data_IF_981729947064
#
_entry.id   IF_981729947064
#
_cell.length_a   1.000
_cell.length_b   1.000
_cell.length_c   1.000
_cell.angle_alpha   90.00
_cell.angle_beta   90.00
_cell.angle_gamma   90.00
#
_symmetry.space_group_name_H-M   'P 1'
#
loop_
_entity.id
_entity.type
_entity.pdbx_description
1 polymer ?
#
# COMPACT_ATOMS: atom_id res chain seq x y z
N UNK A 1 16.55 -9.44 -13.37
CA UNK A 1 16.13 -7.82 -14.05
C UNK A 1 14.41 -7.65 -13.78
N UNK A 2 13.92 -6.78 -13.31
CA UNK A 2 12.28 -6.87 -13.48
C UNK A 2 11.88 -6.09 -15.19
N UNK A 3 10.78 -6.34 -15.17
CA UNK A 3 10.09 -5.99 -16.21
C UNK A 3 10.60 -4.50 -16.18
N UNK A 4 9.85 -4.05 -15.78
CA UNK A 4 10.15 -2.24 -16.08
C UNK A 4 11.35 -1.42 -15.87
N UNK A 5 12.46 -2.18 -15.39
CA UNK A 5 13.81 -2.09 -15.25
C UNK A 5 14.36 -2.44 -17.16
N UNK A 6 13.76 -3.50 -17.47
CA UNK A 6 14.38 -3.44 -18.68
C UNK A 6 13.72 -3.14 -19.83
N UNK A 7 12.20 -2.53 -19.94
CA UNK A 7 11.95 -1.14 -20.60
C UNK A 7 12.34 -0.14 -21.07
N UNK A 8 12.69 0.16 -19.43
CA UNK A 8 13.60 2.14 -19.35
C UNK A 8 14.82 1.17 -19.62
N UNK A 9 15.53 0.37 -20.13
CA UNK A 9 17.05 0.22 -20.61
C UNK A 9 16.41 0.65 -22.09
N UNK A 10 15.60 -0.29 -22.81
CA UNK A 10 15.30 -0.37 -23.76
C UNK A 10 14.77 1.09 -24.33
N UNK A 11 14.28 2.02 -23.87
CA UNK A 11 13.70 3.34 -24.44
C UNK A 11 15.02 4.45 -24.15
N UNK A 12 16.01 3.84 -23.08
CA UNK A 12 16.85 4.87 -23.42
C UNK A 12 17.74 4.64 -24.60
N UNK A 13 18.20 3.29 -24.68
CA UNK A 13 19.28 3.05 -26.21
C UNK A 13 18.70 3.37 -26.98
N UNK A 14 16.69 3.30 -27.24
CA UNK A 14 16.21 3.78 -28.65
C UNK A 14 16.43 4.92 -29.02
N UNK A 15 16.56 6.12 -27.64
CA UNK A 15 15.99 7.44 -27.26
C UNK A 15 18.05 8.20 -27.73
N UNK A 16 19.07 7.21 -27.76
CA UNK A 16 20.08 7.86 -27.84
C UNK A 16 20.62 7.37 -29.43
N UNK A 17 19.67 6.52 -29.46
CA UNK A 17 19.78 5.89 -31.31
C UNK A 17 19.40 7.20 -31.74
N UNK A 18 18.12 7.29 -31.22
CA UNK A 18 17.16 8.01 -32.36
C UNK A 18 17.66 9.15 -32.05
N UNK A 19 18.24 10.20 -31.24
CA UNK A 19 19.06 11.23 -31.33
C UNK A 19 20.26 11.77 -31.92
N UNK A 20 20.95 10.21 -32.20
CA UNK A 20 21.96 10.39 -32.89
C UNK A 20 21.65 10.36 -34.55
N UNK A 21 21.33 9.47 -34.77
CA UNK A 21 20.30 9.07 -36.02
C UNK A 21 19.95 10.47 -36.71
N UNK A 22 19.35 11.07 -36.00
CA UNK A 22 19.11 12.91 -36.42
C UNK A 22 20.05 13.73 -36.76
N UNK A 23 20.97 13.52 -36.27
CA UNK A 23 21.64 14.27 -35.79
C UNK A 23 23.14 13.89 -36.80
N UNK A 24 22.97 13.34 -36.67
CA UNK A 24 24.66 12.56 -37.63
C UNK A 24 23.88 12.84 -39.42
N UNK A 25 22.35 13.14 -39.94
CA UNK A 25 22.02 13.73 -41.06
C UNK A 25 22.70 15.13 -41.33
N UNK A 26 23.22 16.11 -40.61
CA UNK A 26 23.82 17.05 -40.65
C UNK A 26 25.39 17.06 -40.65
N UNK A 27 25.46 17.88 -41.68
CA UNK A 27 26.92 17.71 -42.06
C UNK A 27 27.91 18.18 -41.07
N UNK A 28 29.13 18.37 -40.80
CA UNK A 28 30.17 18.66 -39.75
C UNK A 28 30.39 20.56 -40.15
N UNK A 29 29.86 20.91 -38.56
CA UNK A 29 29.99 22.81 -39.10
C UNK A 29 28.62 23.36 -39.79
N UNK A 30 27.93 22.26 -39.82
CA UNK A 30 26.60 23.02 -40.55
C UNK A 30 25.59 22.87 -39.42
N UNK A 31 24.64 24.33 -39.16
CA UNK A 31 23.94 23.90 -37.59
C UNK A 31 22.06 24.30 -38.85
N UNK A 32 21.36 23.68 -38.39
CA UNK A 32 19.83 23.54 -38.96
C UNK A 32 19.18 23.88 -37.76
N UNK A 33 18.19 24.86 -38.12
CA UNK A 33 17.07 25.50 -37.30
C UNK A 33 15.53 25.18 -37.82
N UNK A 34 15.78 24.36 -38.12
CA UNK A 34 14.47 23.86 -38.64
C UNK A 34 12.87 23.12 -37.72
N UNK A 35 12.34 23.29 -37.41
CA UNK A 35 11.42 22.92 -36.56
C UNK A 35 11.14 21.48 -36.22
N UNK A 36 10.94 21.20 -35.12
CA UNK A 36 10.27 19.57 -34.96
C UNK A 36 9.07 19.44 -35.66
N UNK A 37 9.48 18.16 -36.77
CA UNK A 37 7.92 18.28 -37.61
C UNK A 37 7.98 16.75 -37.72
N UNK A 38 6.81 16.42 -38.16
CA UNK A 38 5.98 14.98 -38.65
C UNK A 38 6.43 14.27 -37.48
N UNK A 39 7.01 12.80 -37.94
CA UNK A 39 7.46 11.64 -37.23
C UNK A 39 8.66 11.60 -36.27
N UNK A 40 9.40 13.29 -36.29
CA UNK A 40 10.73 13.45 -35.60
C UNK A 40 9.86 14.07 -34.21
N UNK A 41 8.99 14.67 -34.16
CA UNK A 41 8.08 15.32 -32.96
C UNK A 41 7.23 13.76 -32.50
N UNK A 42 6.90 13.17 -33.06
CA UNK A 42 5.77 12.33 -32.90
C UNK A 42 6.87 11.33 -31.75
N UNK A 43 8.04 10.67 -32.36
CA UNK A 43 9.07 10.33 -31.32
C UNK A 43 9.26 10.91 -30.20
N UNK A 44 9.91 12.29 -30.66
CA UNK A 44 10.31 13.33 -29.32
C UNK A 44 9.09 12.93 -28.37
N UNK A 45 7.55 13.10 -28.63
CA UNK A 45 6.73 13.01 -27.12
C UNK A 45 6.73 11.69 -26.97
N UNK A 46 6.94 10.51 -27.67
CA UNK A 46 6.55 9.02 -27.23
C UNK A 46 8.46 8.85 -26.13
N UNK A 47 9.28 9.43 -26.31
CA UNK A 47 10.27 8.79 -25.45
C UNK A 47 10.46 9.25 -24.36
N UNK A 48 9.58 11.02 -24.22
CA UNK A 48 9.51 11.80 -23.25
C UNK A 48 8.41 10.99 -22.57
N UNK A 49 7.05 10.55 -22.98
CA UNK A 49 6.00 9.73 -21.85
C UNK A 49 6.76 8.42 -21.56
N UNK A 50 8.08 8.23 -21.82
CA UNK A 50 8.42 7.06 -21.07
C UNK A 50 9.01 7.53 -19.84
N UNK A 51 10.14 8.42 -20.38
CA UNK A 51 10.73 8.94 -19.13
C UNK A 51 11.57 10.37 -19.50
N UNK A 52 10.73 10.96 -19.55
CA UNK A 52 10.97 13.18 -19.54
C UNK A 52 12.50 13.74 -18.71
N UNK A 53 12.65 12.93 -18.03
CA UNK A 53 14.03 13.50 -17.43
C UNK A 53 15.10 13.11 -18.53
N UNK A 54 15.35 11.37 -18.37
CA UNK A 54 16.25 11.35 -19.46
C UNK A 54 16.52 11.03 -20.91
N UNK A 55 15.08 11.20 -21.71
CA UNK A 55 15.23 11.61 -22.70
C UNK A 55 15.24 13.15 -22.84
N UNK A 56 14.66 14.42 -22.32
CA UNK A 56 14.55 15.45 -22.62
C UNK A 56 16.53 15.73 -22.29
N UNK A 57 16.89 15.40 -21.54
CA UNK A 57 18.79 15.43 -21.53
C UNK A 57 19.55 15.05 -22.65
N UNK A 58 19.45 13.59 -23.06
CA UNK A 58 19.82 13.02 -24.35
C UNK A 58 19.69 13.83 -25.84
N UNK A 59 18.61 14.32 -25.79
CA UNK A 59 17.88 14.86 -26.56
C UNK A 59 18.16 16.24 -26.92
N UNK A 60 18.79 17.34 -25.95
CA UNK A 60 19.23 18.62 -25.65
C UNK A 60 20.90 18.28 -25.67
N UNK A 61 21.51 17.50 -25.15
CA UNK A 61 22.80 17.45 -25.25
C UNK A 61 23.23 17.13 -26.57
N UNK A 62 22.56 16.11 -26.88
CA UNK A 62 23.01 15.23 -28.59
C UNK A 62 23.00 16.77 -29.22
N UNK A 63 21.87 16.83 -29.58
CA UNK A 63 21.32 17.80 -30.60
C UNK A 63 21.63 19.40 -30.44
N UNK A 64 22.11 20.20 -28.74
CA UNK A 64 22.50 21.24 -28.59
C UNK A 64 23.46 22.15 -29.62
N UNK A 65 24.13 21.69 -30.29
CA UNK A 65 25.42 22.02 -31.04
C UNK A 65 25.38 21.95 -32.51
N UNK A 66 24.51 20.99 -33.28
CA UNK A 66 23.76 20.93 -34.80
C UNK A 66 22.22 21.74 -35.34
N UNK A 67 21.69 20.89 -34.04
CA UNK A 67 20.48 21.06 -34.17
C UNK A 67 19.33 22.29 -32.56
N UNK A 68 19.97 23.37 -32.44
CA UNK A 68 19.28 24.52 -31.66
C UNK A 68 18.01 24.38 -31.34
N UNK A 69 17.34 24.68 -32.71
CA UNK A 69 15.78 24.93 -32.31
C UNK A 69 14.91 23.65 -32.00
N UNK A 70 15.48 22.56 -32.93
CA UNK A 70 14.79 21.14 -31.96
C UNK A 70 15.38 20.82 -30.97
N UNK A 71 16.47 21.45 -30.35
CA UNK A 71 17.07 20.81 -28.74
C UNK A 71 15.99 21.39 -28.21
N UNK A 72 15.58 22.73 -28.02
CA UNK A 72 14.90 23.58 -27.33
C UNK A 72 13.26 23.20 -27.24
N UNK A 73 13.37 23.06 -28.51
CA UNK A 73 11.49 22.06 -28.67
C UNK A 73 11.22 20.94 -27.86
N UNK A 74 12.74 20.20 -28.09
CA UNK A 74 12.47 18.43 -27.26
C UNK A 74 12.63 19.04 -26.15
N UNK A 75 13.27 20.08 -25.35
CA UNK A 75 13.35 20.58 -23.88
C UNK A 75 11.96 20.70 -23.28
N UNK A 76 11.75 21.76 -24.05
CA UNK A 76 10.26 22.17 -23.94
C UNK A 76 9.22 21.05 -23.94
N UNK A 77 8.80 20.09 -24.64
CA UNK A 77 7.95 18.86 -24.42
C UNK A 77 8.42 18.14 -23.34
N UNK A 78 9.73 17.64 -22.86
CA UNK A 78 10.46 16.96 -21.78
C UNK A 78 9.30 17.68 -20.61
N UNK A 79 9.64 18.61 -20.40
CA UNK A 79 9.30 19.80 -18.87
C UNK A 79 7.67 19.60 -18.82
N UNK A 80 6.87 19.66 -20.18
CA UNK A 80 5.30 19.58 -20.26
C UNK A 80 5.27 18.54 -19.17
N UNK A 81 5.51 17.32 -20.34
CA UNK A 81 5.38 15.71 -19.76
C UNK A 81 5.81 15.41 -18.32
N UNK A 82 6.96 16.26 -18.08
CA UNK A 82 7.25 15.65 -16.57
C UNK A 82 6.30 16.37 -15.81
N UNK A 83 5.64 17.74 -15.83
CA UNK A 83 4.83 18.24 -15.33
C UNK A 83 3.24 17.59 -14.82
N UNK A 84 2.76 16.80 -15.91
CA UNK A 84 2.07 15.91 -16.07
C UNK A 84 1.86 14.69 -15.78
N UNK A 85 2.85 14.18 -15.33
CA UNK A 85 3.52 13.19 -14.59
C UNK A 85 3.39 13.17 -13.46
N UNK A 86 4.14 14.05 -12.66
CA UNK A 86 3.87 15.03 -11.41
C UNK A 86 2.69 14.77 -10.86
N UNK A 87 1.95 15.63 -11.51
CA UNK A 87 0.44 15.71 -11.26
C UNK A 87 -0.47 14.64 -11.25
N UNK A 88 -0.49 13.34 -12.02
CA UNK A 88 -0.68 12.69 -12.36
C UNK A 88 -0.39 11.25 -10.75
N UNK A 89 0.74 11.22 -10.94
CA UNK A 89 1.44 10.62 -9.68
C UNK A 89 0.73 11.25 -8.01
N UNK A 90 0.81 12.40 -8.20
CA UNK A 90 0.15 12.92 -7.17
C UNK A 90 -1.43 12.61 -6.81
N UNK A 91 -1.95 13.17 -7.66
CA UNK A 91 -3.52 12.45 -8.18
C UNK A 91 -3.32 10.49 -7.16
N UNK A 92 -3.01 9.74 -8.11
CA UNK A 92 -2.19 7.97 -7.71
C UNK A 92 -2.36 8.09 -6.15
N UNK A 93 -1.07 8.87 -5.80
CA UNK A 93 -0.95 8.70 -3.92
C UNK A 93 -1.66 9.27 -3.25
N UNK A 94 -2.82 10.30 -3.77
CA UNK A 94 -3.85 11.33 -2.91
C UNK A 94 -4.97 9.66 -2.76
N UNK A 95 -5.46 9.62 -4.70
CA UNK A 95 -6.26 8.28 -4.36
C UNK A 95 -5.96 7.08 -3.11
N UNK A 96 -4.66 6.80 -3.17
CA UNK A 96 -4.42 5.33 -2.54
C UNK A 96 -4.10 6.04 -0.48
N UNK A 97 -3.99 7.06 -0.85
CA UNK A 97 -4.21 7.26 0.96
C UNK A 97 -5.75 7.78 0.66
N UNK A 98 -7.06 8.42 -0.07
CA UNK A 98 -8.29 8.32 -0.02
C UNK A 98 -8.94 7.10 0.34
N UNK A 99 -8.71 6.57 -0.80
CA UNK A 99 -9.46 5.15 -0.69
C UNK A 99 -9.07 3.65 -0.36
N UNK A 100 -7.28 3.25 0.23
CA UNK A 100 -6.42 2.62 0.40
C UNK A 100 -6.82 2.52 2.47
N UNK A 101 -7.25 3.47 2.62
CA UNK A 101 -7.47 3.20 4.39
C UNK A 101 -6.68 3.10 5.37
N UNK A 102 -6.81 3.29 6.28
CA UNK A 102 -5.20 3.41 7.63
C UNK A 102 -5.51 1.58 7.72
N UNK A 103 -5.34 0.55 6.52
CA UNK A 103 -5.54 -0.64 7.11
C UNK A 103 -5.11 -1.34 6.24
N UNK A 104 -4.32 -0.81 5.66
CA UNK A 104 -2.97 -1.86 4.46
C UNK A 104 -1.76 -1.79 5.74
N UNK A 105 -1.36 -1.73 7.29
CA UNK A 105 -0.23 -2.41 7.24
C UNK A 105 0.24 -3.61 6.31
N UNK A 106 1.32 -3.90 5.50
CA UNK A 106 1.73 -4.73 5.25
C UNK A 106 1.19 -5.48 5.91
N UNK A 107 0.46 -6.72 5.45
CA UNK A 107 0.25 -8.43 5.52
C UNK A 107 1.68 -8.84 5.96
N UNK A 108 2.89 -8.33 7.25
CA UNK A 108 3.44 -9.39 7.82
C UNK A 108 2.44 -10.43 8.02
N UNK A 109 2.25 -11.35 7.24
CA UNK A 109 2.21 -12.77 7.54
C UNK A 109 2.52 -13.23 8.53
N UNK A 110 2.12 -12.47 9.90
CA UNK A 110 2.63 -13.62 10.92
C UNK A 110 2.29 -14.48 10.46
N UNK A 111 2.67 -15.63 10.94
CA UNK A 111 2.73 -16.99 10.58
C UNK A 111 1.96 -17.62 11.81
N UNK A 112 0.89 -17.82 11.59
CA UNK A 112 -0.22 -17.22 12.34
C UNK A 112 -0.07 -18.72 13.20
N UNK A 113 0.09 -19.32 13.81
CA UNK A 113 0.66 -20.54 14.58
C UNK A 113 0.15 -19.91 15.55
N UNK A 114 -0.88 -20.68 16.26
CA UNK A 114 -0.89 -20.99 17.88
C UNK A 114 -0.13 -22.39 18.02
N UNK A 115 0.90 -22.05 18.83
CA UNK A 115 2.00 -23.10 18.90
C UNK A 115 0.81 -24.46 19.82
N UNK A 116 1.04 -25.63 19.53
CA UNK A 116 0.90 -26.40 20.64
C UNK A 116 0.89 -26.41 21.92
N UNK A 117 1.85 -26.11 22.16
CA UNK A 117 2.36 -25.62 23.77
C UNK A 117 1.84 -24.87 24.61
N UNK A 118 0.81 -23.77 23.75
CA UNK A 118 -0.26 -23.16 24.28
C UNK A 118 -1.33 -23.90 25.13
N UNK A 119 -1.73 -25.48 24.38
CA UNK A 119 -2.85 -25.98 24.99
C UNK A 119 -2.51 -26.16 26.45
N UNK A 120 -3.54 -25.77 27.67
CA UNK A 120 -3.52 -25.95 28.68
C UNK A 120 -2.49 -25.10 29.33
N UNK A 121 -2.08 -23.72 28.91
CA UNK A 121 -1.23 -23.03 29.07
C UNK A 121 -1.85 -22.26 30.50
N UNK A 122 -2.96 -22.22 30.70
CA UNK A 122 -3.46 -21.28 31.50
C UNK A 122 -3.61 -19.41 31.59
N UNK A 123 -2.26 -19.40 30.55
CA UNK A 123 -2.16 -17.64 30.30
C UNK A 123 -2.60 -17.45 28.60
N UNK A 124 -3.34 -16.20 28.99
CA UNK A 124 -4.37 -15.53 27.99
C UNK A 124 -2.75 -14.79 27.08
N UNK A 125 -2.76 -15.56 25.93
CA UNK A 125 -1.46 -14.55 25.07
C UNK A 125 -2.31 -13.72 24.08
N UNK A 126 -2.95 -12.33 24.12
CA UNK A 126 -3.58 -11.77 22.86
C UNK A 126 -3.10 -11.97 21.97
N UNK A 127 -1.93 -12.03 21.64
CA UNK A 127 -1.68 -12.57 19.79
C UNK A 127 -1.79 -13.40 19.50
N UNK A 128 -1.94 -14.49 20.51
CA UNK A 128 -2.46 -15.22 19.73
C UNK A 128 -3.73 -16.00 19.73
N UNK A 129 -4.31 -15.55 20.75
CA UNK A 129 -6.02 -15.39 20.57
C UNK A 129 -6.28 -14.83 19.05
N UNK A 130 -6.25 -13.60 19.02
CA UNK A 130 -6.54 -12.90 17.24
C UNK A 130 -6.11 -13.56 16.27
N UNK A 131 -4.91 -14.21 16.18
CA UNK A 131 -4.94 -15.05 15.42
C UNK A 131 -5.34 -15.98 14.94
N UNK A 132 -5.66 -16.69 16.19
CA UNK A 132 -6.61 -18.01 15.88
C UNK A 132 -8.19 -17.89 15.90
N UNK A 133 -8.58 -16.70 16.06
CA UNK A 133 -9.67 -16.10 15.57
C UNK A 133 -9.89 -15.75 14.21
N UNK A 134 -8.93 -15.04 13.99
CA UNK A 134 -8.99 -14.77 12.59
C UNK A 134 -8.62 -15.88 11.54
N UNK A 135 -7.90 -16.55 11.65
CA UNK A 135 -8.17 -17.65 11.14
C UNK A 135 -9.59 -18.78 10.93
N UNK A 136 -10.04 -18.54 12.13
CA UNK A 136 -11.19 -19.37 12.30
C UNK A 136 -13.01 -18.72 11.79
N UNK A 137 -12.57 -17.22 11.77
CA UNK A 137 -13.46 -16.47 11.45
C UNK A 137 -13.71 -15.45 9.91
N UNK A 138 -12.48 -16.02 9.79
CA UNK A 138 -12.29 -15.20 8.29
C UNK A 138 -12.63 -13.41 8.22
N UNK A 139 -11.51 -13.68 9.29
CA UNK A 139 -11.29 -11.86 9.75
C UNK A 139 -10.07 -10.99 9.67
N UNK A 140 -9.83 -10.20 9.39
CA UNK A 140 -8.01 -9.67 9.96
C UNK A 140 -7.82 -9.95 11.36
N UNK A 141 -6.56 -9.99 11.69
CA UNK A 141 -5.94 -10.30 12.98
C UNK A 141 -6.28 -9.02 13.69
N UNK A 142 -5.94 -7.67 13.07
CA UNK A 142 -6.44 -6.00 13.41
C UNK A 142 -7.78 -6.04 13.63
N UNK A 143 -9.00 -6.49 13.49
CA UNK A 143 -10.04 -6.78 13.32
C UNK A 143 -10.13 -7.47 14.62
N UNK A 144 -9.84 -8.91 14.94
CA UNK A 144 -10.11 -9.34 15.82
C UNK A 144 -9.67 -9.11 17.27
N UNK A 145 -8.74 -8.30 17.16
CA UNK A 145 -7.77 -7.14 18.14
C UNK A 145 -8.75 -6.40 18.29
N UNK A 146 -9.28 -5.65 17.78
CA UNK A 146 -10.06 -4.29 17.63
C UNK A 146 -11.48 -4.93 18.51
N UNK A 147 -12.08 -6.27 18.26
CA UNK A 147 -13.05 -6.89 19.32
C UNK A 147 -12.25 -7.36 20.74
N UNK A 148 -11.56 -7.97 20.88
CA UNK A 148 -10.53 -8.41 22.31
C UNK A 148 -10.36 -6.81 22.58
N UNK A 149 -10.19 -5.66 22.42
CA UNK A 149 -10.10 -4.91 22.83
C UNK A 149 -11.02 -3.97 23.57
N UNK A 150 -12.65 -4.62 22.88
CA UNK A 150 -13.70 -3.90 23.72
C UNK A 150 -14.14 -4.52 24.83
N UNK A 151 -13.70 -6.09 24.34
CA UNK A 151 -14.42 -6.86 25.51
C UNK A 151 -13.16 -6.25 26.93
N UNK A 152 -11.95 -6.54 26.59
CA UNK A 152 -11.15 -5.93 27.84
C UNK A 152 -11.38 -4.87 28.40
N UNK A 153 -12.42 -4.09 27.72
CA UNK A 153 -12.39 -2.38 28.33
C UNK A 153 -13.82 -2.49 28.79
N UNK A 154 -15.16 -3.46 28.48
CA UNK A 154 -15.29 -3.45 28.86
C UNK A 154 -15.44 -4.19 30.45
N UNK A 155 -14.69 -5.48 30.35
CA UNK A 155 -14.40 -5.94 31.84
C UNK A 155 -13.19 -4.64 32.74
N UNK A 156 -12.93 -3.88 32.75
CA UNK A 156 -12.51 -2.61 33.01
C UNK A 156 -13.13 -1.75 33.79
N UNK A 157 -14.14 -1.58 32.85
CA UNK A 157 -15.39 -0.58 33.41
C UNK A 157 -15.86 -1.12 34.00
N UNK A 158 -16.57 -2.30 34.23
CA UNK A 158 -16.77 -2.81 35.29
C UNK A 158 -15.80 -3.34 36.73
N UNK A 159 -15.00 -3.00 36.37
CA UNK A 159 -13.76 -3.07 37.77
C UNK A 159 -12.88 -4.23 38.17
N UNK A 160 -13.12 -5.75 36.94
CA UNK A 160 -13.34 -6.99 36.20
C UNK A 160 -11.47 -7.15 35.85
N UNK A 161 -10.82 -6.50 36.86
CA UNK A 161 -9.22 -6.36 36.76
C UNK A 161 -9.03 -7.67 37.24
N UNK A 162 -7.82 -8.09 36.65
CA UNK A 162 -6.93 -8.83 37.28
C UNK A 162 -6.45 -9.02 38.44
N UNK A 163 -7.29 -10.17 38.92
CA UNK A 163 -7.33 -10.22 40.72
C UNK A 163 -7.76 -9.08 41.40
N UNK A 164 -9.13 -8.74 40.95
CA UNK A 164 -10.30 -8.23 41.58
C UNK A 164 -11.54 -9.19 42.18
N UNK A 165 -11.89 -9.31 43.53
CA UNK A 165 -12.87 -9.53 43.44
C UNK A 165 -14.16 -9.39 43.21
N UNK A 166 -14.66 -10.05 42.58
CA UNK A 166 -16.43 -9.26 42.03
C UNK A 166 -16.89 -8.46 42.92
N UNK A 167 -17.57 -7.28 42.66
CA UNK A 167 -18.25 -6.66 43.25
C UNK A 167 -19.99 -7.28 43.36
N UNK A 168 -20.16 -7.80 44.07
CA UNK A 168 -21.41 -8.38 44.16
C UNK A 168 -22.79 -7.85 43.63
N UNK A 169 -22.84 -6.44 43.10
CA UNK A 169 -23.90 -5.55 42.56
C UNK A 169 -23.80 -5.35 41.24
N UNK A 170 -22.84 -5.70 40.63
CA UNK A 170 -22.27 -5.65 38.49
C UNK A 170 -23.75 -6.26 38.03
N UNK A 171 -24.24 -5.37 37.05
CA UNK A 171 -25.45 -5.77 36.16
C UNK A 171 -24.63 -7.13 35.16
N UNK A 172 -24.87 -7.61 35.34
CA UNK A 172 -24.10 -8.60 33.78
C UNK A 172 -24.60 -8.33 32.77
N UNK A 173 -23.71 -7.36 32.00
CA UNK A 173 -23.11 -6.46 30.54
C UNK A 173 -23.13 -7.74 29.87
N UNK A 174 -24.38 -8.11 28.75
CA UNK A 174 -24.16 -8.79 27.86
C UNK A 174 -22.58 -8.40 26.96
N UNK A 175 -21.71 -8.87 26.69
CA UNK A 175 -20.25 -8.60 26.06
C UNK A 175 -20.82 -8.38 24.72
N UNK A 176 -21.55 -8.81 24.37
CA UNK A 176 -22.45 -8.78 22.59
C UNK A 176 -22.92 -7.51 22.43
N UNK A 177 -23.88 -7.21 23.67
CA UNK A 177 -24.06 -5.71 23.41
C UNK A 177 -23.44 -4.68 23.11
N UNK A 178 -22.63 -5.00 24.10
CA UNK A 178 -21.23 -3.78 24.62
C UNK A 178 -20.15 -3.97 23.12
N UNK A 179 -19.81 -4.77 22.97
CA UNK A 179 -19.30 -4.47 21.32
C UNK A 179 -19.77 -3.73 20.30
N UNK A 180 -20.91 -4.01 20.37
CA UNK A 180 -22.10 -3.85 19.27
C UNK A 180 -22.14 -2.42 18.91
N UNK A 181 -22.45 -1.58 20.32
CA UNK A 181 -23.12 -0.51 20.66
C UNK A 181 -21.52 0.64 20.20
N UNK A 182 -20.78 0.18 20.56
CA UNK A 182 -19.23 0.71 20.44
C UNK A 182 -18.66 0.47 19.34
N UNK A 183 -18.97 -0.36 18.47
CA UNK A 183 -18.55 -1.03 17.25
C UNK A 183 -17.84 0.28 16.05
N UNK A 184 -16.98 0.97 15.77
CA UNK A 184 -17.13 1.95 14.87
C UNK A 184 -15.97 1.22 13.76
N UNK A 185 -16.15 -0.13 13.39
CA UNK A 185 -15.54 -0.98 12.75
C UNK A 185 -16.35 -1.06 11.73
N UNK A 186 -15.75 -2.00 9.98
CA UNK A 186 -16.62 -2.22 9.19
C UNK A 186 -17.56 -3.64 9.63
N UNK A 187 -17.28 -4.39 10.86
CA UNK A 187 -17.86 -5.52 11.47
C UNK A 187 -18.89 -5.49 11.19
N UNK A 188 -19.45 -6.55 10.90
CA UNK A 188 -21.24 -6.94 11.23
C UNK A 188 -21.53 -7.36 11.98
N UNK A 189 -22.61 -7.44 12.98
CA UNK A 189 -23.03 -7.89 13.38
C UNK A 189 -22.63 -9.76 13.75
N UNK A 190 -22.81 -10.09 12.99
CA UNK A 190 -22.57 -11.77 12.52
C UNK A 190 -21.35 -12.11 12.65
N UNK A 191 -20.03 -11.06 12.15
CA UNK A 191 -18.67 -11.34 12.70
C UNK A 191 -18.32 -11.23 13.52
N UNK A 192 -19.16 -9.89 14.27
CA UNK A 192 -18.89 -9.90 15.87
C UNK A 192 -18.94 -11.15 16.64
N UNK A 193 -20.13 -11.15 16.00
CA UNK A 193 -20.57 -12.88 17.37
C UNK A 193 -19.98 -14.29 17.06
N UNK A 194 -19.06 -14.29 15.90
CA UNK A 194 -17.88 -14.87 15.46
C UNK A 194 -16.70 -15.09 15.91
N UNK A 195 -16.36 -13.58 16.24
CA UNK A 195 -15.41 -13.42 16.67
C UNK A 195 -15.14 -13.60 18.42
N UNK A 196 -16.26 -13.09 19.41
CA UNK A 196 -16.70 -13.52 20.38
C UNK A 196 -16.75 -15.49 20.42
N UNK A 197 -17.21 -15.95 20.19
CA UNK A 197 -17.66 -17.06 19.92
C UNK A 197 -16.11 -17.78 19.83
N UNK A 198 -14.99 -17.41 18.77
CA UNK A 198 -13.99 -18.18 18.94
C UNK A 198 -12.57 -17.81 19.59
N UNK A 199 -13.23 -16.51 20.43
CA UNK A 199 -12.38 -16.07 21.47
C UNK A 199 -12.51 -17.16 22.62
N UNK A 200 -13.79 -17.63 22.58
CA UNK A 200 -14.30 -18.10 24.32
C UNK A 200 -13.93 -19.61 23.90
N UNK A 201 -13.88 -20.26 22.66
CA UNK A 201 -13.15 -21.38 22.15
C UNK A 201 -11.59 -21.67 22.45
N UNK A 202 -10.86 -20.60 22.01
CA UNK A 202 -9.32 -20.27 22.37
C UNK A 202 -8.82 -20.49 23.82
N UNK A 203 -9.65 -19.33 24.82
CA UNK A 203 -9.92 -19.72 26.18
C UNK A 203 -9.82 -21.20 26.40
N UNK A 204 -10.85 -22.14 25.92
CA UNK A 204 -11.19 -23.34 26.65
C UNK A 204 -10.06 -23.90 26.05
N UNK A 205 -9.00 -24.01 24.54
CA UNK A 205 -8.39 -24.51 24.54
C UNK A 205 -7.15 -24.30 25.12
N UNK A 206 -6.69 -23.19 25.30
CA UNK A 206 -5.81 -22.76 26.49
C UNK A 206 -6.14 -23.12 27.61
N UNK A 207 -7.22 -23.76 28.45
CA UNK A 207 -7.65 -24.37 29.14
C UNK A 207 -8.07 -23.52 30.12
N UNK A 208 -8.15 -21.68 29.91
CA UNK A 208 -9.04 -20.95 31.07
C UNK A 208 -10.48 -21.01 31.41
N UNK A 209 -10.92 -21.98 30.62
CA UNK A 209 -12.22 -21.79 30.67
C UNK A 209 -12.58 -23.66 30.71
N UNK A 210 -13.41 -24.29 31.69
CA UNK A 210 -13.65 -25.24 31.58
C UNK A 210 -14.66 -25.80 30.68
N UNK A 211 -15.13 -26.67 30.25
CA UNK A 211 -16.42 -27.16 29.11
C UNK A 211 -17.37 -27.69 30.03
#
# INVERSE_FOLDING_TARGET
MSIPSLLAIIALVYTIAFARRVADNIPEGSVNTEPLLGLEKLNVWLVNIVNPIWSGFVLYFTWRKKLPTKAKQASHVSFIVFGIELVIGCILVFLLMAYGGPGMTPDYAVNCTVPESSRNSTVYNRDEAACYIAQRVDVTTDQALYVIDLMEQQLKELGLTEGSTPKEENPFVDPYRYVLERNKSSLTEKEITKIIDAEYYYEQYIGIIQK
#
